data_IF_918183876799
#
_entry.id   IF_918183876799
#
_cell.length_a   1.000
_cell.length_b   1.000
_cell.length_c   1.000
_cell.angle_alpha   90.00
_cell.angle_beta   90.00
_cell.angle_gamma   90.00
#
_symmetry.space_group_name_H-M   'P 1'
#
loop_
_entity.id
_entity.type
_entity.pdbx_description
1 polymer ?
#
# COMPACT_ATOMS: atom_id res chain seq x y z
N UNK A 1 -6.82 4.84 7.77
CA UNK A 1 -6.22 4.48 6.64
C UNK A 1 -6.08 3.02 6.27
N UNK A 2 -6.03 2.61 4.89
CA UNK A 2 -6.16 1.05 4.85
C UNK A 2 -5.40 0.65 3.77
N UNK A 3 -4.76 -0.76 3.57
CA UNK A 3 -4.35 -0.80 2.23
C UNK A 3 -5.14 -2.18 2.25
N UNK A 4 -5.45 -2.35 0.45
CA UNK A 4 -6.23 -3.34 0.16
C UNK A 4 -5.35 -4.53 -0.56
N UNK A 5 -4.94 -5.77 -0.85
CA UNK A 5 -4.21 -6.13 -1.96
C UNK A 5 -5.61 -6.96 -2.12
N UNK A 6 -5.56 -6.66 -4.47
CA UNK A 6 -6.09 -7.36 -4.94
C UNK A 6 -5.74 -9.09 -5.13
N UNK A 7 -7.04 -9.74 -4.85
CA UNK A 7 -6.60 -11.39 -5.34
C UNK A 7 -6.57 -11.70 -6.47
N UNK A 8 -7.82 -10.74 -7.27
CA UNK A 8 -7.85 -11.08 -8.39
C UNK A 8 -9.28 -10.10 -9.05
N UNK A 9 -8.57 -9.94 -10.72
CA UNK A 9 -9.29 -8.85 -11.33
C UNK A 9 -10.88 -8.95 -11.68
N UNK A 10 -11.23 -10.41 -11.70
CA UNK A 10 -12.10 -10.69 -12.46
C UNK A 10 -13.63 -10.11 -11.99
N UNK A 11 -14.26 -9.14 -12.82
CA UNK A 11 -15.41 -8.89 -12.41
C UNK A 11 -15.34 -7.24 -11.11
N UNK A 12 -14.23 -6.72 -10.91
CA UNK A 12 -13.83 -5.44 -10.44
C UNK A 12 -14.58 -4.55 -11.18
N UNK A 13 -14.93 -3.10 -11.02
CA UNK A 13 -15.02 -2.39 -11.15
C UNK A 13 -14.14 -1.19 -11.02
N UNK A 14 -14.03 0.03 -11.72
CA UNK A 14 -12.67 0.82 -11.84
C UNK A 14 -13.35 2.26 -11.32
N UNK A 15 -12.62 2.90 -10.85
CA UNK A 15 -12.35 4.52 -10.74
C UNK A 15 -11.35 5.09 -11.61
N UNK A 16 -11.23 5.34 -12.56
CA UNK A 16 -10.17 5.70 -13.29
C UNK A 16 -9.23 4.52 -13.41
N UNK A 17 -8.25 4.38 -13.09
CA UNK A 17 -7.09 3.28 -13.11
C UNK A 17 -7.08 2.55 -11.68
N UNK A 18 -8.14 2.87 -10.81
CA UNK A 18 -7.88 2.54 -9.46
C UNK A 18 -9.07 1.12 -9.02
N UNK A 19 -8.99 -0.01 -8.73
CA UNK A 19 -9.79 -0.98 -8.68
C UNK A 19 -10.90 -0.55 -7.71
N UNK A 20 -12.29 -0.61 -8.00
CA UNK A 20 -13.21 -0.05 -6.94
C UNK A 20 -13.14 -1.37 -5.52
N UNK A 21 -12.93 -1.63 -4.70
CA UNK A 21 -12.42 -2.18 -3.41
C UNK A 21 -14.28 -2.26 -2.84
N UNK A 22 -15.08 -3.35 -3.16
CA UNK A 22 -16.63 -2.93 -2.41
C UNK A 22 -16.14 -3.80 -1.38
N UNK A 23 -17.43 -3.48 0.01
CA UNK A 23 -17.45 -3.21 0.51
C UNK A 23 -17.16 -4.54 1.34
N UNK A 24 -16.33 -5.06 2.15
CA UNK A 24 -16.16 -6.69 2.05
C UNK A 24 -17.71 -7.38 3.22
N UNK A 25 -17.48 -8.92 2.99
CA UNK A 25 -16.61 -9.19 2.63
C UNK A 25 -16.79 -9.32 1.03
N UNK A 26 -15.52 -9.31 -0.30
CA UNK A 26 -15.19 -9.67 -1.15
C UNK A 26 -14.07 -11.07 -1.06
N UNK A 27 -14.48 -12.01 -1.44
CA UNK A 27 -13.71 -12.98 -1.92
C UNK A 27 -12.15 -13.01 -2.50
N UNK A 28 -12.57 -11.47 -3.35
CA UNK A 28 -11.15 -10.91 -4.66
C UNK A 28 -10.47 -10.08 -4.21
N UNK A 29 -10.43 -9.29 -2.40
CA UNK A 29 -9.72 -8.61 -1.98
C UNK A 29 -9.18 -9.02 -0.38
N UNK A 30 -8.00 -8.64 -0.05
CA UNK A 30 -7.58 -8.78 1.49
C UNK A 30 -7.39 -7.47 1.56
N UNK A 31 -8.17 -7.18 3.15
CA UNK A 31 -7.79 -5.80 3.87
C UNK A 31 -6.60 -5.77 5.26
N UNK A 32 -5.87 -4.35 5.26
CA UNK A 32 -5.47 -4.26 6.04
C UNK A 32 -5.74 -2.72 6.57
N UNK A 33 -6.57 -2.65 7.63
CA UNK A 33 -6.65 -1.15 8.55
C UNK A 33 -5.56 -0.88 9.14
N UNK A 34 -5.25 0.48 9.44
CA UNK A 34 -4.28 1.21 10.15
C UNK A 34 -4.43 2.36 10.60
N UNK A 35 -4.24 3.19 11.43
CA UNK A 35 -4.14 4.59 11.96
C UNK A 35 -2.83 4.88 12.79
N UNK A 36 -2.43 6.07 11.69
CA UNK A 36 -1.18 7.10 12.34
C UNK A 36 -2.01 7.62 13.51
N UNK A 37 -1.08 8.10 15.05
CA UNK A 37 -1.43 9.10 15.03
C UNK A 37 -0.74 10.81 15.08
N UNK A 38 -2.07 11.63 15.16
CA UNK A 38 -1.84 13.17 14.53
C UNK A 38 -0.05 13.31 14.53
N UNK A 39 0.64 13.13 16.13
CA UNK A 39 1.86 13.61 16.18
C UNK A 39 2.79 13.04 15.74
N UNK A 40 1.92 11.87 14.38
CA UNK A 40 3.98 10.93 13.96
C UNK A 40 3.15 11.02 12.20
N UNK A 41 2.06 12.06 12.17
CA UNK A 41 1.48 12.18 10.36
C UNK A 41 2.80 13.21 9.62
N UNK A 42 3.50 13.42 10.34
CA UNK A 42 4.77 14.80 9.45
C UNK A 42 5.66 13.58 9.00
N UNK A 43 6.11 12.48 10.26
CA UNK A 43 6.80 11.62 10.29
C UNK A 43 6.83 10.34 9.27
N UNK A 44 5.65 10.01 9.13
CA UNK A 44 4.93 9.27 8.13
C UNK A 44 5.28 9.93 6.82
N UNK A 45 4.66 10.69 6.85
CA UNK A 45 4.93 11.26 5.59
C UNK A 45 6.39 11.46 4.21
N UNK A 46 7.28 12.11 5.51
CA UNK A 46 8.66 12.64 5.38
C UNK A 46 9.68 10.55 5.01
N UNK A 47 8.91 9.63 5.91
CA UNK A 47 9.44 8.48 6.05
C UNK A 47 8.70 7.56 4.92
N UNK A 48 7.60 7.72 4.86
CA UNK A 48 6.69 6.60 3.50
C UNK A 48 6.31 7.45 2.57
N UNK A 49 5.47 8.33 2.73
CA UNK A 49 4.56 8.81 1.49
C UNK A 49 5.65 9.44 0.67
N UNK A 50 6.86 10.07 0.94
CA UNK A 50 7.47 11.28 0.08
C UNK A 50 8.56 9.93 -0.55
N UNK A 51 9.16 9.48 0.25
CA UNK A 51 10.33 7.71 -0.97
C UNK A 51 9.08 7.22 -1.54
N UNK A 52 8.07 6.72 -1.45
CA UNK A 52 7.16 5.83 -1.98
C UNK A 52 6.88 6.81 -3.55
N UNK A 53 6.39 7.75 -3.29
CA UNK A 53 5.97 8.44 -4.43
C UNK A 53 7.25 8.78 -5.44
N UNK A 54 8.54 9.33 -4.93
CA UNK A 54 9.66 9.29 -5.85
C UNK A 54 9.84 8.04 -6.04
N UNK A 55 9.61 6.83 -5.53
CA UNK A 55 9.92 5.60 -6.11
C UNK A 55 8.82 5.01 -6.71
N UNK A 56 7.76 4.85 -6.74
CA UNK A 56 6.57 4.52 -7.65
C UNK A 56 6.20 5.49 -8.54
N UNK A 57 6.35 6.70 -8.63
CA UNK A 57 6.18 7.56 -9.07
C UNK A 57 4.58 7.78 -9.04
N UNK A 58 4.20 8.21 -8.19
CA UNK A 58 2.82 8.28 -7.66
C UNK A 58 2.71 9.33 -7.13
N UNK A 59 1.06 10.07 -6.73
CA UNK A 59 0.86 11.15 -5.96
C UNK A 59 0.02 10.89 -4.55
N UNK A 60 0.63 9.84 -3.78
CA UNK A 60 -0.13 9.62 -2.65
C UNK A 60 -0.18 10.53 -1.78
N UNK A 61 -0.83 11.14 -1.11
CA UNK A 61 -0.97 11.91 0.14
C UNK A 61 -1.99 11.59 1.30
N UNK A 62 -1.86 12.26 2.14
CA UNK A 62 -3.49 11.90 3.03
C UNK A 62 -4.48 12.48 2.53
N UNK A 63 -5.51 11.20 2.62
CA UNK A 63 -6.41 11.86 2.27
C UNK A 63 -6.64 10.87 0.54
N UNK A 64 -5.88 10.71 0.02
CA UNK A 64 -5.54 10.29 -1.52
C UNK A 64 -5.40 8.65 -1.67
N UNK A 65 -6.48 8.30 -2.37
CA UNK A 65 -6.25 6.78 -3.16
C UNK A 65 -5.33 6.34 -4.48
N UNK A 66 -4.58 5.16 -4.05
CA UNK A 66 -3.58 5.09 -5.11
C UNK A 66 -4.03 3.30 -5.48
N UNK A 67 -3.76 3.49 -6.83
CA UNK A 67 -3.17 1.65 -7.05
C UNK A 67 -2.12 1.37 -7.52
N UNK A 68 -0.96 0.64 -7.00
CA UNK A 68 0.04 0.14 -7.27
C UNK A 68 -0.01 -0.99 -7.61
N UNK A 69 -0.23 -1.36 -9.02
CA UNK A 69 0.50 -3.14 -10.14
C UNK A 69 1.24 -2.89 -9.53
N UNK A 70 1.58 -4.75 -9.93
CA UNK A 70 2.78 -5.71 -9.78
C UNK A 70 3.96 -4.81 -9.78
N UNK A 71 4.40 -3.75 -10.64
CA UNK A 71 5.64 -3.63 -11.11
C UNK A 71 6.20 -2.45 -10.66
N UNK A 72 4.83 -1.59 -10.00
CA UNK A 72 5.47 -0.69 -8.66
C UNK A 72 5.58 -1.20 -7.53
N UNK A 73 4.78 -2.59 -7.24
CA UNK A 73 4.87 -2.92 -5.89
C UNK A 73 6.18 -4.16 -5.97
N UNK A 74 6.85 -4.43 -7.21
CA UNK A 74 8.09 -5.08 -6.87
C UNK A 74 9.46 -4.09 -6.52
N UNK A 75 8.82 -2.34 -7.57
CA UNK A 75 9.62 -2.15 -6.66
C UNK A 75 9.44 -1.60 -5.23
N UNK A 76 8.23 -1.69 -4.65
CA UNK A 76 8.19 -0.97 -3.40
C UNK A 76 8.53 -2.03 -2.38
N UNK A 77 8.46 -3.38 -3.00
CA UNK A 77 8.87 -4.69 -1.86
C UNK A 77 10.77 -4.44 -1.67
N UNK A 78 11.51 -4.52 -2.75
CA UNK A 78 12.77 -3.63 -2.55
C UNK A 78 13.00 -2.68 -1.53
N UNK A 79 12.36 -1.76 -1.63
CA UNK A 79 12.37 -0.58 -1.04
C UNK A 79 11.95 -0.89 0.71
N UNK A 80 11.14 -1.56 0.54
CA UNK A 80 10.21 -1.64 2.04
C UNK A 80 11.62 -3.45 3.14
N UNK A 81 12.14 -4.41 2.13
CA UNK A 81 12.82 -4.84 2.89
C UNK A 81 13.97 -4.43 3.10
N UNK A 82 14.50 -3.10 2.55
CA UNK A 82 15.55 -2.40 2.91
C UNK A 82 15.04 -1.20 3.93
N UNK A 83 13.80 -0.74 4.16
CA UNK A 83 13.19 0.09 5.10
C UNK A 83 13.38 -0.61 6.52
N UNK A 84 12.53 -1.80 6.52
CA UNK A 84 12.70 -2.55 7.68
C UNK A 84 13.83 -2.78 8.57
N UNK A 85 14.98 -3.13 7.63
CA UNK A 85 16.69 -3.11 8.66
C UNK A 85 16.95 -1.58 8.98
N UNK A 86 16.35 -0.79 8.79
CA UNK A 86 16.75 0.83 9.33
C UNK A 86 15.57 1.41 10.78
N UNK A 87 16.05 2.27 11.25
CA UNK A 87 15.76 2.68 12.78
C UNK A 87 14.60 3.57 12.02
N UNK A 88 13.38 3.57 12.57
CA UNK A 88 12.12 4.52 12.41
C UNK A 88 10.66 4.50 13.57
N UNK A 89 9.82 5.08 13.70
CA UNK A 89 9.24 4.94 14.84
C UNK A 89 9.05 3.53 14.93
N UNK A 90 8.41 2.89 15.78
CA UNK A 90 8.45 1.27 15.98
C UNK A 90 6.64 1.08 15.39
N UNK A 91 5.32 2.04 15.97
CA UNK A 91 4.75 2.08 15.19
C UNK A 91 4.18 1.73 13.68
N UNK A 92 5.39 2.60 12.99
CA UNK A 92 4.87 2.05 11.69
C UNK A 92 5.31 0.63 11.33
N UNK A 93 5.90 -0.42 12.02
CA UNK A 93 6.14 -1.70 11.79
C UNK A 93 5.70 -2.39 11.17
N UNK A 94 4.31 -2.41 12.21
CA UNK A 94 2.68 -3.71 11.38
C UNK A 94 2.96 -2.99 9.99
N UNK A 95 2.98 -1.67 10.17
CA UNK A 95 1.99 -1.25 8.89
C UNK A 95 3.37 -1.32 7.41
N UNK A 96 4.38 -1.48 7.73
CA UNK A 96 5.44 -1.85 6.54
C UNK A 96 5.51 -3.19 6.25
N UNK A 97 5.70 -4.31 7.32
CA UNK A 97 5.59 -5.61 7.47
C UNK A 97 4.57 -6.14 6.45
N UNK A 98 3.40 -5.79 6.81
CA UNK A 98 1.71 -5.68 5.96
C UNK A 98 2.27 -5.84 4.76
N UNK A 99 2.63 -4.13 4.43
CA UNK A 99 2.57 -3.75 3.22
C UNK A 99 3.62 -4.75 2.58
N UNK A 100 5.06 -5.28 2.79
CA UNK A 100 5.64 -5.86 2.52
C UNK A 100 5.17 -7.56 1.96
N UNK A 101 4.19 -7.78 3.11
CA UNK A 101 3.49 -8.97 2.57
C UNK A 101 2.44 -8.69 1.28
N UNK A 102 1.52 -8.04 0.66
CA UNK A 102 0.88 -7.40 0.10
C UNK A 102 1.32 -7.08 -1.24
N UNK A 103 2.37 -6.49 -1.40
CA UNK A 103 3.17 -6.62 -2.12
C UNK A 103 4.16 -7.61 -2.79
N UNK A 104 4.42 -8.43 -1.73
CA UNK A 104 4.78 -9.99 -2.18
C UNK A 104 3.72 -10.37 -2.95
N UNK A 105 2.68 -10.86 -2.45
CA UNK A 105 1.80 -11.57 -2.69
C UNK A 105 1.07 -10.78 -4.20
N UNK A 106 0.86 -9.53 -4.37
CA UNK A 106 0.65 -9.00 -5.53
C UNK A 106 1.38 -9.01 -7.11
N UNK A 107 3.21 -9.28 -6.85
CA UNK A 107 3.77 -9.77 -7.60
C UNK A 107 3.29 -11.05 -8.00
N UNK A 108 3.43 -12.25 -7.05
CA UNK A 108 2.85 -13.63 -7.29
C UNK A 108 1.72 -13.54 -8.23
N UNK A 109 0.56 -13.23 -7.81
CA UNK A 109 -0.71 -12.91 -8.38
C UNK A 109 -0.63 -12.59 -9.91
N UNK A 110 0.52 -11.19 -10.12
CA UNK A 110 0.04 -10.35 -10.95
C UNK A 110 -1.45 -9.57 -11.08
N UNK A 111 -1.03 -8.54 -9.65
CA UNK A 111 -2.09 -7.90 -9.63
C UNK A 111 -1.63 -6.39 -8.94
N UNK A 112 -1.93 -5.92 -7.92
CA UNK A 112 -1.57 -4.94 -7.06
C UNK A 112 -2.43 -5.05 -5.70
N UNK A 113 -1.69 -3.76 -4.99
CA UNK A 113 -2.47 -3.20 -4.16
C UNK A 113 -2.75 -1.62 -3.92
N UNK A 114 -4.24 -1.35 -3.48
CA UNK A 114 -5.18 0.23 -3.55
C UNK A 114 -4.12 0.25 -2.13
N UNK A 115 -3.75 1.60 -2.11
CA UNK A 115 -3.69 2.09 -0.95
C UNK A 115 -4.17 3.38 -0.70
N UNK A 116 -4.80 3.85 0.25
CA UNK A 116 -5.69 4.49 1.07
C UNK A 116 -5.23 5.55 2.55
N UNK A 117 -4.86 6.39 2.20
CA UNK A 117 -4.43 7.31 3.17
C UNK A 117 -4.70 8.35 4.22
#
# INVERSE_FOLDING_TARGET
>A
MRFTLILDFTGLTYYGHIPNTPFPPDPRIDEYFFDIEKKDMDSFEEDFINPVDALCKTLIDFSDVEFLDADKCAKLKDWLEERLKKNFLENFRPIYEKLLDYTSRAIALKTGVVIEL
#
